data_IF_233008913619
#
_entry.id   IF_233008913619
#
_cell.length_a   1.000
_cell.length_b   1.000
_cell.length_c   1.000
_cell.angle_alpha   90.00
_cell.angle_beta   90.00
_cell.angle_gamma   90.00
#
_symmetry.space_group_name_H-M   'P 1'
#
loop_
_entity.id
_entity.type
_entity.pdbx_description
1 polymer ?
#
# COMPACT_ATOMS: atom_id res chain seq x y z
N UNK A 1 21.69 0.75 8.22
CA UNK A 1 20.35 0.25 8.23
C UNK A 1 19.92 1.43 7.25
N UNK A 2 19.17 1.45 6.09
CA UNK A 2 18.67 2.45 5.15
C UNK A 2 16.94 2.39 5.32
N UNK A 3 16.47 3.76 5.16
CA UNK A 3 15.41 4.05 5.14
C UNK A 3 14.98 5.42 4.38
N UNK A 4 13.58 4.25 3.66
CA UNK A 4 13.02 5.31 2.56
C UNK A 4 12.03 6.21 2.22
N UNK A 5 11.57 7.30 2.32
CA UNK A 5 10.54 7.77 1.99
C UNK A 5 10.11 7.54 0.74
N UNK A 6 9.39 6.67 0.23
CA UNK A 6 8.43 6.82 -1.13
C UNK A 6 8.11 8.16 -1.56
N UNK A 7 8.04 7.75 -3.34
CA UNK A 7 7.38 9.59 -3.92
C UNK A 7 6.29 9.46 -3.20
N UNK A 8 6.14 10.99 -2.59
CA UNK A 8 4.81 11.35 -2.28
C UNK A 8 5.07 11.98 -0.85
N UNK A 9 5.75 10.84 -0.43
CA UNK A 9 5.71 11.01 1.69
C UNK A 9 7.14 11.71 1.87
N UNK A 10 6.91 11.59 3.22
CA UNK A 10 8.27 12.53 4.21
C UNK A 10 8.80 13.40 3.19
N UNK A 11 9.82 12.96 2.91
CA UNK A 11 10.79 13.99 2.57
C UNK A 11 11.08 13.95 0.82
N UNK A 12 10.78 13.26 0.71
CA UNK A 12 10.55 12.68 -0.61
C UNK A 12 9.95 13.26 -1.63
N UNK A 13 10.81 13.59 -3.28
CA UNK A 13 9.52 14.34 -4.14
C UNK A 13 8.06 14.07 -4.48
N UNK A 14 7.07 14.93 -4.90
CA UNK A 14 5.87 15.19 -4.89
C UNK A 14 5.64 13.65 -6.03
N UNK A 15 4.78 12.79 -6.42
CA UNK A 15 4.45 12.26 -7.63
C UNK A 15 3.70 13.39 -8.98
N UNK A 16 4.63 12.93 -10.13
CA UNK A 16 4.21 13.20 -11.25
C UNK A 16 2.73 13.00 -11.86
N UNK A 17 2.47 11.71 -11.65
CA UNK A 17 1.61 10.64 -11.81
C UNK A 17 0.91 9.88 -10.72
N UNK A 18 -0.25 9.15 -10.74
CA UNK A 18 -0.71 8.24 -9.96
C UNK A 18 -0.20 7.12 -9.71
N UNK A 19 0.80 6.72 -8.94
CA UNK A 19 1.16 5.48 -8.38
C UNK A 19 0.75 4.45 -8.35
N UNK A 20 0.78 3.20 -8.47
CA UNK A 20 0.10 1.73 -7.90
C UNK A 20 0.84 0.85 -6.96
N UNK A 21 0.90 0.23 -6.57
CA UNK A 21 1.88 -0.75 -5.56
C UNK A 21 2.72 -0.92 -6.45
N UNK A 22 2.79 -1.89 -7.95
CA UNK A 22 3.85 -2.06 -8.98
C UNK A 22 4.83 -0.87 -8.98
N UNK A 23 4.07 0.11 -8.90
CA UNK A 23 5.09 1.70 -9.85
C UNK A 23 5.73 2.00 -8.41
N UNK A 24 5.01 1.62 -7.31
CA UNK A 24 6.20 2.13 -5.94
C UNK A 24 7.22 0.79 -5.84
N UNK A 25 6.72 -0.40 -5.97
CA UNK A 25 7.67 -1.51 -6.13
C UNK A 25 9.26 -1.37 -6.84
N UNK A 26 8.72 -0.84 -8.34
CA UNK A 26 9.79 -0.34 -9.36
C UNK A 26 10.65 0.70 -9.12
N UNK A 27 10.18 1.77 -8.48
CA UNK A 27 10.78 2.68 -7.74
C UNK A 27 11.53 2.40 -6.75
N UNK A 28 11.08 1.45 -5.80
CA UNK A 28 12.22 0.67 -4.70
C UNK A 28 13.44 0.27 -5.04
N UNK A 29 13.10 -0.86 -6.48
CA UNK A 29 14.42 -2.15 -6.53
C UNK A 29 15.08 -0.75 -7.06
N UNK A 30 14.82 0.23 -8.00
CA UNK A 30 15.77 1.27 -8.89
C UNK A 30 16.47 2.39 -7.57
N UNK A 31 16.20 2.63 -6.42
CA UNK A 31 16.62 3.13 -5.52
C UNK A 31 17.31 2.25 -4.66
N UNK A 32 17.20 1.18 -4.03
CA UNK A 32 17.99 0.30 -3.64
C UNK A 32 19.36 0.10 -4.69
N UNK A 33 19.13 -0.02 -6.27
CA UNK A 33 20.13 -0.31 -7.32
C UNK A 33 21.15 1.04 -7.02
N UNK A 34 20.29 2.09 -6.80
CA UNK A 34 21.40 3.31 -7.02
C UNK A 34 22.20 3.42 -5.88
N UNK A 35 21.95 2.63 -4.77
CA UNK A 35 22.07 2.66 -3.02
C UNK A 35 22.93 1.97 -3.17
N UNK A 36 23.40 0.81 -3.99
CA UNK A 36 24.33 -0.37 -3.84
C UNK A 36 23.40 -1.60 -2.99
N UNK A 37 22.75 -1.34 -2.46
CA UNK A 37 21.79 -2.55 -1.53
C UNK A 37 21.41 -3.51 -2.45
N UNK A 38 22.29 -4.70 -2.09
CA UNK A 38 21.76 -5.63 -2.65
C UNK A 38 20.89 -7.13 -1.70
N UNK A 39 20.40 -7.57 -2.51
CA UNK A 39 19.77 -8.74 -1.03
C UNK A 39 19.37 -8.28 0.00
N UNK A 40 19.18 -7.17 0.52
CA UNK A 40 18.71 -6.51 1.99
C UNK A 40 17.57 -7.62 2.87
N UNK A 41 17.97 -7.92 4.30
CA UNK A 41 17.02 -8.20 4.98
C UNK A 41 15.90 -6.92 5.18
N UNK A 42 14.63 -6.90 5.10
CA UNK A 42 13.56 -6.08 4.72
C UNK A 42 12.55 -6.25 5.95
N UNK A 43 12.42 -4.91 6.63
CA UNK A 43 11.36 -4.83 7.83
C UNK A 43 10.19 -3.74 6.88
N UNK A 44 9.01 -4.06 6.77
CA UNK A 44 8.01 -3.18 6.38
C UNK A 44 6.98 -3.29 7.07
N UNK A 45 6.27 -2.47 7.14
CA UNK A 45 4.83 -1.66 8.03
C UNK A 45 3.88 -1.34 7.40
N UNK A 46 2.58 -2.14 7.24
CA UNK A 46 1.36 -1.43 6.51
C UNK A 46 1.61 -1.29 5.27
N UNK A 47 1.69 -0.43 4.26
CA UNK A 47 1.47 -0.12 3.22
C UNK A 47 3.24 -0.47 2.50
N UNK A 48 4.30 -0.62 3.46
CA UNK A 48 5.51 -0.84 3.22
C UNK A 48 5.49 -2.26 2.86
N UNK A 49 4.40 -3.28 3.20
CA UNK A 49 4.33 -4.64 3.10
C UNK A 49 3.74 -4.58 1.89
N UNK A 50 2.73 -4.22 1.29
CA UNK A 50 2.34 -4.33 0.13
C UNK A 50 3.85 -4.06 -0.94
N UNK A 51 4.16 -3.19 -0.76
CA UNK A 51 5.21 -2.89 -1.87
C UNK A 51 6.32 -3.62 -1.71
N UNK A 52 6.55 -4.37 -0.49
CA UNK A 52 7.91 -5.62 -0.03
C UNK A 52 6.96 -6.75 -0.91
N UNK A 53 5.92 -7.25 -0.50
CA UNK A 53 5.33 -8.49 -1.70
C UNK A 53 5.38 -8.36 -2.96
N UNK A 54 5.30 -7.06 -3.24
CA UNK A 54 5.21 -6.66 -5.18
C UNK A 54 6.28 -6.61 -5.20
N UNK A 55 7.62 -6.51 -4.28
CA UNK A 55 9.03 -7.38 -5.16
C UNK A 55 10.01 -8.15 -5.09
N UNK A 56 8.84 -8.81 -4.03
CA UNK A 56 9.44 -10.61 -4.19
C UNK A 56 8.47 -11.30 -4.34
N UNK A 57 7.73 -11.15 -5.06
CA UNK A 57 6.40 -12.21 -6.43
C UNK A 57 7.68 -12.24 -6.84
N UNK A 58 7.71 -14.14 -7.13
CA UNK A 58 8.96 -14.73 -8.02
C UNK A 58 10.04 -14.66 -8.29
N UNK A 59 10.42 -13.67 -7.17
CA UNK A 59 11.91 -13.12 -6.92
C UNK A 59 12.70 -13.95 -5.85
N UNK A 60 13.11 -14.72 -5.57
CA UNK A 60 13.20 -14.94 -4.33
C UNK A 60 15.15 -14.24 -4.14
N UNK A 61 15.75 -13.51 -4.87
CA UNK A 61 17.02 -12.41 -4.80
C UNK A 61 16.55 -11.38 -4.32
N UNK A 62 15.65 -10.78 -4.56
CA UNK A 62 15.06 -9.21 -4.29
C UNK A 62 15.48 -8.92 -2.62
N UNK A 63 15.38 -10.16 -1.89
CA UNK A 63 15.48 -9.88 -0.35
C UNK A 63 16.07 -11.19 0.06
N UNK A 64 16.92 -11.12 1.66
CA UNK A 64 17.58 -12.37 1.72
C UNK A 64 16.24 -12.73 2.59
N UNK A 65 15.85 -12.18 3.71
CA UNK A 65 14.76 -12.08 4.87
C UNK A 65 13.80 -11.34 4.37
N UNK A 66 12.47 -11.35 5.26
CA UNK A 66 11.47 -10.24 4.94
C UNK A 66 10.48 -10.46 5.97
N UNK A 67 10.36 -9.36 6.86
CA UNK A 67 10.16 -9.42 8.15
C UNK A 67 8.92 -8.23 8.31
N UNK A 68 7.24 -8.44 8.03
CA UNK A 68 6.13 -7.92 7.85
C UNK A 68 5.18 -7.35 9.05
N UNK A 69 5.31 -6.44 9.11
CA UNK A 69 4.66 -5.99 10.78
C UNK A 69 3.02 -5.34 9.95
N UNK A 70 2.37 -5.45 10.68
CA UNK A 70 0.50 -5.10 10.97
C UNK A 70 0.51 -5.58 9.08
N UNK A 71 0.15 -6.40 8.32
CA UNK A 71 0.27 -6.38 6.37
C UNK A 71 -1.05 -5.91 6.16
N UNK A 72 -1.08 -4.47 4.95
CA UNK A 72 -1.85 -4.70 4.55
C UNK A 72 -1.80 -5.18 3.21
N UNK A 73 -2.77 -5.56 2.19
CA UNK A 73 -3.00 -6.54 1.03
C UNK A 73 -3.73 -7.49 0.89
N UNK A 74 -4.85 -7.61 1.92
CA UNK A 74 -5.80 -8.67 1.73
C UNK A 74 -6.90 -8.69 1.58
N UNK A 75 -7.35 -8.22 0.55
CA UNK A 75 -8.81 -7.84 0.64
C UNK A 75 -10.31 -8.81 1.34
N UNK A 76 -10.64 -8.13 2.24
CA UNK A 76 -11.43 -9.54 2.53
C UNK A 76 -12.67 -9.14 2.03
N UNK A 77 -13.46 -9.95 2.48
CA UNK A 77 -14.93 -10.32 1.78
C UNK A 77 -16.12 -9.16 2.79
N UNK A 78 -15.79 -7.99 2.22
CA UNK A 78 -17.02 -6.82 2.92
C UNK A 78 -18.29 -7.40 2.54
N UNK A 79 -18.57 -7.12 3.82
CA UNK A 79 -19.99 -7.80 4.33
C UNK A 79 -20.97 -6.32 4.11
N UNK A 80 -22.38 -6.66 3.30
CA UNK A 80 -23.70 -6.35 3.04
C UNK A 80 -23.39 -4.76 3.30
N UNK A 81 -23.11 -4.54 4.91
CA UNK A 81 -23.28 -3.02 5.03
C UNK A 81 -22.38 -1.98 4.73
N UNK A 82 -21.27 -2.65 4.61
CA UNK A 82 -20.19 -1.63 3.47
C UNK A 82 -20.66 -1.97 1.95
N UNK A 83 -21.04 -2.71 1.55
CA UNK A 83 -21.77 -2.36 0.25
C UNK A 83 -23.03 -0.87 0.23
N UNK A 84 -23.37 -0.97 1.01
CA UNK A 84 -24.48 -0.40 1.09
C UNK A 84 -24.10 1.14 1.54
N UNK A 85 -22.81 1.34 2.80
CA UNK A 85 -21.94 2.63 2.97
C UNK A 85 -21.63 3.13 1.65
N UNK A 86 -21.01 2.37 0.92
CA UNK A 86 -20.36 2.71 -0.56
C UNK A 86 -21.15 2.93 -1.37
N UNK A 87 -22.37 2.47 -1.89
CA UNK A 87 -23.42 2.95 -2.57
C UNK A 87 -24.19 4.46 -2.38
N UNK A 88 -24.58 4.55 -1.14
CA UNK A 88 -24.84 5.65 -0.71
C UNK A 88 -23.80 6.43 -0.86
N UNK A 89 -22.48 6.47 -0.72
CA UNK A 89 -21.65 7.78 -1.03
C UNK A 89 -21.20 7.79 -2.59
N UNK A 90 -21.32 7.04 -3.18
CA UNK A 90 -21.23 6.87 -4.71
C UNK A 90 -22.47 7.95 -5.25
N UNK A 91 -24.09 7.67 -4.36
CA UNK A 91 -25.18 8.64 -5.05
C UNK A 91 -24.83 10.01 -4.14
N UNK A 92 -24.41 10.37 -3.07
CA UNK A 92 -24.31 11.57 -2.31
C UNK A 92 -23.00 12.19 -3.55
N UNK A 93 -22.22 11.71 -3.67
CA UNK A 93 -21.11 12.29 -4.46
C UNK A 93 -21.05 12.69 -5.88
N UNK A 94 -22.47 11.87 -6.29
CA UNK A 94 -22.60 12.14 -7.75
C UNK A 94 -23.64 13.47 -7.53
N UNK A 95 -24.26 13.40 -6.40
CA UNK A 95 -25.15 14.91 -5.99
C UNK A 95 -24.76 15.93 -5.56
N UNK A 96 -23.96 15.81 -4.51
CA UNK A 96 -23.17 16.73 -4.03
C UNK A 96 -21.61 16.66 -3.00
N UNK A 97 -20.94 16.65 -4.30
CA UNK A 97 -19.48 15.95 -4.11
C UNK A 97 -18.76 16.73 -3.23
N UNK A 98 -18.86 18.19 -3.07
CA UNK A 98 -18.25 18.29 -1.97
C UNK A 98 -18.50 18.14 -0.66
N UNK A 99 -19.92 17.98 -0.34
CA UNK A 99 -20.26 17.38 0.64
C UNK A 99 -19.85 15.90 1.02
N UNK A 100 -19.66 14.73 0.34
CA UNK A 100 -19.20 13.53 -0.14
C UNK A 100 -17.57 13.29 0.52
N UNK A 101 -17.28 14.40 0.25
CA UNK A 101 -15.39 14.80 0.13
C UNK A 101 -15.38 15.20 1.72
N UNK A 102 -16.20 16.21 2.39
CA UNK A 102 -16.06 16.24 3.14
C UNK A 102 -16.46 15.43 4.67
N UNK A 103 -17.51 14.44 4.33
CA UNK A 103 -17.94 14.20 5.40
C UNK A 103 -17.65 12.38 5.25
N UNK A 104 -17.10 11.92 3.95
CA UNK A 104 -16.41 10.46 3.99
C UNK A 104 -15.41 10.65 3.80
N UNK A 105 -14.52 9.68 4.26
CA UNK A 105 -13.33 8.93 3.94
C UNK A 105 -12.29 9.58 5.71
N UNK A 106 -11.02 9.38 5.85
CA UNK A 106 -10.50 9.37 6.87
C UNK A 106 -10.12 10.71 6.81
N UNK A 107 -9.06 11.07 7.82
CA UNK A 107 -8.50 12.72 7.83
C UNK A 107 -7.30 12.42 7.15
N UNK A 108 -6.77 11.51 6.77
CA UNK A 108 -5.51 11.60 6.48
C UNK A 108 -5.92 11.20 4.65
N UNK A 109 -6.42 11.00 4.03
CA UNK A 109 -7.44 10.51 3.15
C UNK A 109 -7.61 12.14 2.67
N UNK A 110 -8.12 12.45 3.20
CA UNK A 110 -8.62 14.52 3.12
C UNK A 110 -7.56 14.74 3.26
N UNK A 111 -6.39 15.15 3.66
CA UNK A 111 -5.28 15.66 3.34
C UNK A 111 -4.16 15.29 1.98
N UNK A 112 -4.09 14.09 1.32
CA UNK A 112 -3.58 13.96 0.49
C UNK A 112 -4.03 14.90 -0.72
N UNK A 113 -2.96 14.75 -1.67
CA UNK A 113 -3.20 15.79 -3.26
C UNK A 113 -3.78 15.10 -3.61
N UNK A 114 -4.11 15.54 -4.99
CA UNK A 114 -4.79 15.13 -6.09
C UNK A 114 -4.85 13.31 -6.43
N UNK A 115 -3.25 13.74 -6.72
CA UNK A 115 -2.57 12.49 -7.30
C UNK A 115 -2.05 11.47 -6.31
N UNK A 116 -2.03 11.98 -4.85
CA UNK A 116 -2.22 10.57 -3.92
C UNK A 116 -3.14 10.24 -3.64
N UNK A 117 -4.41 10.88 -4.54
CA UNK A 117 -5.94 10.00 -3.80
C UNK A 117 -6.05 9.13 -4.72
N UNK A 118 -5.48 9.21 -6.31
CA UNK A 118 -5.74 8.54 -7.59
C UNK A 118 -4.69 7.08 -7.15
N UNK A 119 -3.17 7.43 -6.05
CA UNK A 119 -2.69 6.43 -5.80
C UNK A 119 -3.09 5.42 -5.07
N UNK A 120 -3.74 6.12 -3.57
CA UNK A 120 -4.50 5.81 -2.40
C UNK A 120 -5.21 4.70 -2.95
N UNK A 121 -6.34 5.24 -4.22
CA UNK A 121 -7.63 4.47 -4.85
C UNK A 121 -7.11 2.93 -5.59
N UNK A 122 -5.90 3.07 -6.13
CA UNK A 122 -5.46 1.65 -6.62
C UNK A 122 -4.54 0.99 -5.82
N UNK A 123 -3.89 1.65 -5.04
CA UNK A 123 -3.66 1.40 -4.12
C UNK A 123 -4.01 0.35 -2.87
N UNK A 124 -5.59 0.58 -2.21
CA UNK A 124 -5.91 0.15 -1.83
C UNK A 124 -6.92 -1.31 -2.17
N UNK A 125 -7.19 -1.16 -3.34
CA UNK A 125 -8.23 -1.76 -4.11
C UNK A 125 -7.36 -3.04 -5.02
N UNK A 126 -5.99 -3.51 -4.49
CA UNK A 126 -4.93 -3.99 -5.32
C UNK A 126 -5.20 -5.55 -4.12
N UNK A 127 -5.40 -6.59 -4.33
CA UNK A 127 -5.43 -7.71 -3.76
C UNK A 127 -4.48 -8.94 -3.55
N UNK A 128 -3.37 -8.19 -2.85
CA UNK A 128 -1.86 -9.11 -2.97
C UNK A 128 -1.93 -10.79 -2.90
N UNK A 129 -3.32 -11.50 -2.22
CA UNK A 129 -2.86 -12.75 -1.68
C UNK A 129 -2.31 -13.71 -2.88
N UNK A 130 -2.40 -13.24 -4.32
CA UNK A 130 -1.62 -13.67 -5.39
C UNK A 130 -0.66 -13.83 -5.36
N UNK A 131 0.33 -12.39 -5.57
CA UNK A 131 1.22 -12.46 -5.48
C UNK A 131 2.19 -12.77 -4.30
N UNK A 132 1.55 -12.39 -2.98
CA UNK A 132 2.17 -13.23 -1.78
C UNK A 132 2.49 -14.72 -1.82
N UNK A 133 1.36 -15.59 -2.26
CA UNK A 133 1.49 -17.17 -2.39
C UNK A 133 2.48 -17.66 -3.46
N UNK A 134 3.23 -16.30 -4.48
CA UNK A 134 4.56 -16.84 -4.92
C UNK A 134 5.88 -15.94 -4.22
N UNK A 135 5.93 -15.44 -3.10
CA UNK A 135 6.87 -15.67 -2.13
C UNK A 135 7.54 -16.77 -1.76
N UNK A 136 8.84 -16.75 -2.29
CA UNK A 136 9.89 -17.84 -2.57
C UNK A 136 10.94 -18.16 -0.77
N UNK A 137 11.27 -16.60 -0.37
CA UNK A 137 11.71 -15.56 0.70
C UNK A 137 11.42 -16.18 1.85
N UNK A 138 11.88 -16.69 3.03
CA UNK A 138 11.64 -16.87 4.41
C UNK A 138 11.16 -15.42 4.71
N UNK A 139 9.73 -15.56 5.51
CA UNK A 139 8.69 -14.27 5.41
C UNK A 139 9.00 -15.09 7.53
N UNK A 140 8.94 -13.20 7.92
CA UNK A 140 8.11 -13.53 9.33
C UNK A 140 6.75 -12.69 9.28
N UNK A 141 5.67 -12.89 9.74
CA UNK A 141 4.72 -12.20 9.72
C UNK A 141 4.56 -11.65 11.36
N UNK A 142 4.16 -10.53 11.45
CA UNK A 142 4.05 -9.99 12.75
C UNK A 142 2.60 -8.99 12.43
N UNK A 143 1.55 -9.56 13.43
CA UNK A 143 0.26 -8.90 13.54
C UNK A 143 -0.07 -8.30 15.46
N UNK A 144 -0.91 -7.41 15.43
CA UNK A 144 -1.01 -7.13 17.27
C UNK A 144 -2.51 -8.62 16.73
N UNK A 145 -2.71 -8.40 18.28
CA UNK A 145 -3.85 -9.15 18.59
C UNK A 145 -4.70 -8.85 18.17
N UNK A 146 -5.10 -7.47 18.54
CA UNK A 146 -6.62 -6.44 18.68
C UNK A 146 -6.61 -6.13 17.54
N UNK A 147 -5.49 -5.65 16.10
CA UNK A 147 -5.68 -4.91 14.85
C UNK A 147 -6.87 -5.47 13.94
N UNK A 148 -7.62 -4.59 14.30
CA UNK A 148 -9.03 -4.68 13.51
C UNK A 148 -8.99 -3.82 11.69
N UNK A 149 -7.53 -3.24 11.68
CA UNK A 149 -7.33 -2.32 10.48
C UNK A 149 -6.59 -2.55 9.57
N UNK A 150 -6.08 -3.85 9.63
CA UNK A 150 -5.49 -4.59 8.48
C UNK A 150 -6.00 -5.61 7.74
#
# INVERSE_FOLDING_TARGET
>A
MTALDFLGFGKSAPLKEAFSVSDYAEWTKEALGLLGVVRPYVVAHSFGCRVAVKMAKGDGQVFDKILLTGPAGVILKRGMKYRAKVRLYRLVKKIAPRFAEKHFGSREYRSLSPLMKESYKKIVNEDLRGDAAEIENEVLLVEGEQDTTT
#
